data_IF_533856884268
#
_entry.id   IF_533856884268
#
_cell.length_a   1.000
_cell.length_b   1.000
_cell.length_c   1.000
_cell.angle_alpha   90.00
_cell.angle_beta   90.00
_cell.angle_gamma   90.00
#
_symmetry.space_group_name_H-M   'P 1'
#
loop_
_entity.id
_entity.type
_entity.pdbx_description
1 polymer ?
#
# COMPACT_ATOMS: atom_id res chain seq x y z
N UNK A 1 -10.96 13.75 19.34
CA UNK A 1 -10.34 12.06 19.42
C UNK A 1 -9.91 11.84 18.33
N UNK A 2 -8.79 11.15 18.34
CA UNK A 2 -7.67 10.56 17.17
C UNK A 2 -8.33 9.96 16.36
N UNK A 3 -9.15 9.44 15.65
CA UNK A 3 -9.78 8.70 14.48
C UNK A 3 -8.15 7.44 14.26
N UNK A 4 -8.58 6.09 14.94
CA UNK A 4 -7.22 5.71 14.85
C UNK A 4 -6.96 4.85 13.62
N UNK A 5 -6.26 5.03 12.62
CA UNK A 5 -5.94 4.39 11.39
C UNK A 5 -6.04 2.97 11.79
N UNK A 6 -6.75 2.20 10.68
CA UNK A 6 -6.85 0.55 10.38
C UNK A 6 -6.09 0.22 9.56
N UNK A 7 -4.79 -0.84 9.76
CA UNK A 7 -4.60 -1.30 8.78
C UNK A 7 -4.77 -2.62 8.53
N UNK A 8 -4.91 -3.10 6.69
CA UNK A 8 -5.45 -4.44 6.50
C UNK A 8 -4.45 -4.97 5.72
N UNK A 9 -4.20 -6.27 5.30
CA UNK A 9 -3.14 -6.80 4.71
C UNK A 9 -3.83 -6.83 3.23
N UNK A 10 -3.10 -6.52 1.69
CA UNK A 10 -4.17 -6.88 0.93
C UNK A 10 -4.95 -8.54 1.00
N UNK A 11 -6.31 -8.60 0.47
CA UNK A 11 -6.86 -9.69 0.44
C UNK A 11 -7.30 -10.33 -0.75
N UNK A 12 -6.63 -9.82 -2.07
CA UNK A 12 -6.94 -9.71 -3.42
C UNK A 12 -7.59 -8.77 -4.65
N UNK A 13 -7.90 -9.37 -5.52
CA UNK A 13 -8.57 -8.54 -6.55
C UNK A 13 -9.37 -7.39 -6.34
N UNK A 14 -10.43 -7.87 -5.07
CA UNK A 14 -11.45 -6.84 -4.72
C UNK A 14 -10.87 -5.13 -4.19
N UNK A 15 -9.59 -4.96 -3.87
CA UNK A 15 -8.32 -4.34 -3.61
C UNK A 15 -8.01 -3.74 -4.31
N UNK A 16 -7.74 -4.52 -5.47
CA UNK A 16 -6.95 -3.93 -6.49
C UNK A 16 -7.42 -2.68 -7.01
N UNK A 17 -8.74 -2.20 -7.51
CA UNK A 17 -9.32 -0.63 -7.94
C UNK A 17 -8.72 0.09 -7.16
N UNK A 18 -8.85 0.14 -6.08
CA UNK A 18 -8.69 0.70 -4.49
C UNK A 18 -7.09 1.03 -4.65
N UNK A 19 -6.20 -0.08 -4.35
CA UNK A 19 -4.73 0.85 -4.66
C UNK A 19 -4.33 1.19 -6.21
N UNK A 20 -4.76 1.16 -7.25
CA UNK A 20 -4.35 1.49 -8.73
C UNK A 20 -5.27 2.77 -8.34
N UNK A 21 -6.37 3.12 -7.97
CA UNK A 21 -6.59 4.76 -7.68
C UNK A 21 -5.77 5.74 -6.92
N UNK A 22 -6.06 5.17 -5.75
CA UNK A 22 -4.72 5.82 -4.97
C UNK A 22 -3.19 6.08 -5.26
N UNK A 23 -2.49 4.93 -5.86
CA UNK A 23 -1.53 4.89 -6.57
C UNK A 23 -1.11 6.09 -7.94
N UNK A 24 -2.20 6.22 -8.94
CA UNK A 24 -2.70 6.96 -9.84
C UNK A 24 -3.11 8.35 -9.72
N UNK A 25 -3.54 8.73 -8.47
CA UNK A 25 -4.07 10.16 -8.04
C UNK A 25 -2.43 10.67 -8.09
N UNK A 26 -1.36 9.98 -7.49
CA UNK A 26 0.08 10.78 -7.14
C UNK A 26 0.91 11.09 -8.58
N UNK A 27 0.67 9.81 -9.65
CA UNK A 27 1.56 9.71 -10.79
C UNK A 27 0.86 10.46 -12.26
N UNK A 28 1.55 11.12 -12.49
CA UNK A 28 1.50 11.67 -14.20
C UNK A 28 1.10 11.02 -15.06
N UNK A 29 2.01 9.59 -15.14
CA UNK A 29 1.73 8.47 -15.86
C UNK A 29 1.05 7.03 -15.16
N UNK A 30 -0.10 6.66 -15.15
CA UNK A 30 -0.74 5.44 -14.47
C UNK A 30 0.44 4.57 -15.04
N UNK A 31 0.76 2.93 -14.18
CA UNK A 31 1.13 1.85 -14.70
C UNK A 31 0.04 1.28 -14.79
N UNK A 32 0.44 0.17 -15.58
CA UNK A 32 -0.48 -0.97 -16.47
C UNK A 32 -0.78 -2.00 -15.14
N UNK A 33 -2.22 -2.17 -15.07
CA UNK A 33 -2.67 -3.15 -14.40
C UNK A 33 -1.82 -4.27 -13.33
N UNK A 34 -0.80 -4.61 -14.97
CA UNK A 34 -0.06 -6.20 -14.71
C UNK A 34 0.95 -5.74 -13.44
N UNK A 35 1.64 -4.44 -14.03
CA UNK A 35 2.30 -3.93 -12.38
C UNK A 35 2.17 -4.09 -11.53
N UNK A 36 1.12 -3.66 -11.02
CA UNK A 36 -0.18 -3.95 -10.01
C UNK A 36 0.26 -5.85 -9.32
N UNK A 37 -0.77 -6.15 -10.47
CA UNK A 37 -1.02 -7.62 -10.32
C UNK A 37 0.73 -8.42 -9.53
N UNK A 38 1.70 -8.27 -10.63
CA UNK A 38 2.93 -8.52 -10.23
C UNK A 38 3.59 -8.57 -9.05
N UNK A 39 3.40 -7.44 -8.32
CA UNK A 39 3.37 -7.22 -6.88
C UNK A 39 3.00 -7.81 -6.12
N UNK A 40 1.29 -7.97 -6.17
CA UNK A 40 0.02 -8.50 -5.54
C UNK A 40 0.21 -9.71 -5.43
N UNK A 41 0.28 -10.56 -6.30
CA UNK A 41 0.47 -12.08 -6.53
C UNK A 41 1.68 -12.49 -6.22
N UNK A 42 3.08 -11.98 -5.80
CA UNK A 42 4.30 -12.58 -5.49
C UNK A 42 4.35 -12.04 -4.05
N UNK A 43 4.29 -11.16 -3.58
CA UNK A 43 3.90 -10.58 -2.14
C UNK A 43 2.65 -10.33 -1.73
N UNK A 44 1.51 -10.95 -2.29
CA UNK A 44 0.15 -10.01 -0.61
C UNK A 44 0.25 -9.75 0.35
N UNK A 45 1.73 -10.82 0.92
CA UNK A 45 1.99 -10.30 2.27
C UNK A 45 2.64 -9.16 3.04
N UNK A 46 3.19 -8.40 1.95
CA UNK A 46 4.15 -7.30 2.10
C UNK A 46 3.17 -6.11 1.90
N UNK A 47 2.01 -6.24 1.60
CA UNK A 47 1.38 -5.24 0.94
C UNK A 47 -0.23 -5.08 2.01
N UNK A 48 0.13 -3.37 2.01
CA UNK A 48 -1.19 -3.02 2.99
C UNK A 48 -2.02 -2.41 2.54
N UNK A 49 -3.52 -1.84 2.83
CA UNK A 49 -4.40 -0.63 2.57
C UNK A 49 -4.46 -0.22 3.95
N UNK A 50 -4.41 1.09 4.66
CA UNK A 50 -4.76 1.83 5.60
C UNK A 50 -6.43 2.45 5.29
N UNK A 51 -7.21 2.37 6.24
CA UNK A 51 -8.35 2.87 6.58
C UNK A 51 -8.66 3.75 7.67
N UNK A 52 -9.28 4.59 7.43
CA UNK A 52 -9.35 5.49 8.36
C UNK A 52 -10.29 5.65 10.00
N UNK A 53 -10.90 3.89 9.51
CA UNK A 53 -11.34 3.31 10.62
C UNK A 53 -11.89 2.28 10.75
N UNK A 54 -12.61 1.14 11.40
CA UNK A 54 -12.60 0.06 11.71
C UNK A 54 -14.16 -0.31 10.72
N UNK A 55 -14.80 1.03 10.46
CA UNK A 55 -16.36 0.43 9.51
C UNK A 55 -15.89 1.32 7.80
N UNK A 56 -14.74 2.06 7.59
CA UNK A 56 -14.97 2.27 6.10
C UNK A 56 -14.34 0.94 5.23
N UNK A 57 -15.13 1.19 3.87
CA UNK A 57 -14.68 0.37 3.09
C UNK A 57 -13.81 1.24 1.86
N UNK A 58 -13.30 2.15 2.15
CA UNK A 58 -12.32 3.22 1.31
C UNK A 58 -11.15 3.28 1.93
N UNK A 59 -10.33 2.87 1.49
CA UNK A 59 -9.28 3.43 2.21
C UNK A 59 -8.21 4.19 1.43
N UNK A 60 -7.42 5.30 2.58
CA UNK A 60 -7.10 6.62 2.52
C UNK A 60 -5.49 6.11 2.10
N UNK A 61 -4.62 5.10 2.43
CA UNK A 61 -3.74 4.78 1.65
C UNK A 61 -3.61 3.59 1.35
N UNK A 62 -2.31 3.20 0.13
CA UNK A 62 -1.61 1.82 0.23
C UNK A 62 -0.12 2.02 0.63
N UNK A 63 0.33 0.65 0.43
CA UNK A 63 1.65 0.69 0.55
C UNK A 63 2.05 -1.07 0.05
N UNK A 64 2.52 -0.95 -0.97
CA UNK A 64 3.15 -2.48 -1.73
C UNK A 64 4.73 -2.90 -1.89
N UNK A 65 4.94 -3.71 -1.31
CA UNK A 65 6.72 -4.13 -1.34
C UNK A 65 6.71 -4.94 -1.75
N UNK A 66 7.84 -5.32 -2.08
CA UNK A 66 8.78 -7.07 -2.60
C UNK A 66 9.32 -7.27 -1.58
N UNK A 67 9.92 -8.64 -2.07
CA UNK A 67 11.24 -9.19 -1.19
C UNK A 67 12.46 -9.62 -2.36
N UNK A 68 13.16 -9.29 -2.44
CA UNK A 68 13.99 -10.07 -3.54
C UNK A 68 15.45 -10.72 -2.79
N UNK A 69 15.54 -11.59 -2.65
CA UNK A 69 16.74 -12.72 -1.92
C UNK A 69 18.09 -11.84 -3.25
N UNK A 70 19.04 -11.75 -2.75
CA UNK A 70 20.01 -11.00 -3.29
C UNK A 70 21.66 -11.40 -3.18
N UNK A 71 21.74 -12.34 -4.08
CA UNK A 71 23.10 -13.34 -3.90
C UNK A 71 23.19 -14.28 -2.59
N UNK A 72 21.99 -14.90 -2.75
CA UNK A 72 21.87 -16.13 -1.44
C UNK A 72 22.35 -15.67 0.10
N UNK A 73 22.31 -14.64 0.78
CA UNK A 73 23.11 -14.36 2.00
C UNK A 73 22.33 -12.94 2.54
N UNK A 74 21.50 -12.55 1.86
CA UNK A 74 20.33 -11.48 2.94
C UNK A 74 19.33 -11.15 1.89
N UNK A 75 18.00 -11.36 2.56
CA UNK A 75 16.41 -10.74 1.67
C UNK A 75 16.63 -9.44 1.86
N UNK A 76 16.41 -8.65 1.00
CA UNK A 76 16.22 -7.08 1.08
C UNK A 76 14.70 -6.76 0.74
N UNK A 77 14.01 -6.08 1.42
CA UNK A 77 12.68 -5.26 1.14
C UNK A 77 12.71 -4.21 0.19
N UNK A 78 11.98 -4.18 -0.80
CA UNK A 78 11.78 -2.78 -1.40
C UNK A 78 10.49 -2.62 -1.98
N UNK A 79 10.07 -1.65 -1.45
CA UNK A 79 9.16 -0.37 -1.27
C UNK A 79 8.29 0.02 -2.95
N UNK A 80 8.13 -0.74 -3.71
CA UNK A 80 7.19 -0.53 -5.08
C UNK A 80 6.19 0.69 -5.08
N UNK A 81 5.67 0.91 -4.36
CA UNK A 81 4.45 1.94 -4.22
C UNK A 81 4.08 2.20 -2.66
N UNK A 82 3.91 3.23 -3.08
CA UNK A 82 3.47 4.34 -1.46
C UNK A 82 2.18 5.05 -1.77
N UNK A 83 1.08 5.30 -1.29
CA UNK A 83 0.49 6.29 -2.11
C UNK A 83 -0.27 6.92 -0.63
N UNK A 84 -1.08 8.18 -0.68
CA UNK A 84 -2.17 8.48 0.59
C UNK A 84 -2.77 9.42 0.32
N UNK A 85 -4.01 9.34 0.56
CA UNK A 85 -4.96 9.87 -0.10
C UNK A 85 -4.33 11.72 0.21
N UNK A 86 -4.76 12.45 -0.95
CA UNK A 86 -3.97 13.88 -0.68
C UNK A 86 -4.73 14.86 0.64
N UNK A 87 -5.84 14.28 1.17
CA UNK A 87 -6.96 15.08 2.53
C UNK A 87 -6.33 14.61 3.48
N UNK A 88 -5.64 13.42 3.51
CA UNK A 88 -4.89 12.51 4.77
C UNK A 88 -3.64 12.63 5.18
N UNK A 89 -2.45 13.69 4.09
CA UNK A 89 -1.23 13.96 4.26
C UNK A 89 -1.02 14.59 5.27
N UNK A 90 0.11 14.68 5.39
CA UNK A 90 0.28 15.96 6.56
C UNK A 90 0.08 15.52 7.87
N UNK A 91 -0.74 14.14 8.36
CA UNK A 91 -1.10 14.05 9.84
C UNK A 91 -0.61 12.64 10.30
N UNK A 92 0.37 12.71 10.09
CA UNK A 92 1.76 11.68 10.51
C UNK A 92 1.43 9.95 9.39
N UNK A 93 0.58 10.12 8.51
CA UNK A 93 0.02 8.32 8.28
C UNK A 93 1.49 7.99 7.13
N UNK A 94 1.50 9.03 6.74
CA UNK A 94 3.00 8.71 5.10
C UNK A 94 3.91 7.69 6.49
N UNK A 95 3.79 8.50 8.37
CA UNK A 95 5.42 7.53 8.81
C UNK A 95 4.66 6.60 9.10
N UNK A 96 3.62 6.57 9.85
CA UNK A 96 3.09 5.19 10.33
C UNK A 96 2.54 4.29 9.54
N UNK A 97 2.23 4.15 8.38
CA UNK A 97 2.57 3.06 7.86
C UNK A 97 3.57 2.24 7.29
N UNK A 98 4.59 3.06 7.22
CA UNK A 98 5.82 2.60 7.21
C UNK A 98 6.37 2.21 8.34
N UNK A 99 6.23 2.52 9.54
CA UNK A 99 6.82 1.91 10.82
C UNK A 99 5.80 0.57 11.74
N UNK A 100 4.77 0.57 11.11
CA UNK A 100 4.02 -0.89 12.12
C UNK A 100 4.06 -2.27 10.89
N UNK A 101 5.09 -2.35 10.23
CA UNK A 101 5.08 -3.28 9.60
C UNK A 101 6.24 -4.35 10.00
#
# INVERSE_FOLDING_TARGET
>A
MAEKIVYRQYKGESDLPHIMALVQSELSEPYVVYTFRYFLHEWPHLSFLAYPDSTSNEPIGAIVCKQSAHKSISNRGYIAMLSVDKRWRKRGIDVDVIMDG
#
